data_IF_062040338938
#
_entry.id   IF_062040338938
#
_cell.length_a   1.000
_cell.length_b   1.000
_cell.length_c   1.000
_cell.angle_alpha   90.00
_cell.angle_beta   90.00
_cell.angle_gamma   90.00
#
_symmetry.space_group_name_H-M   'P 1'
#
loop_
_entity.id
_entity.type
_entity.pdbx_description
1 polymer ?
#
# COMPACT_ATOMS: atom_id res chain seq x y z
N UNK A 1 -0.07 9.91 67.56
CA UNK A 1 -1.20 9.41 66.73
C UNK A 1 -1.59 10.52 65.78
N UNK A 2 -1.64 11.59 65.83
CA UNK A 2 -1.67 12.45 64.58
C UNK A 2 -0.74 12.43 63.41
N UNK A 3 0.49 11.56 63.54
CA UNK A 3 1.69 11.58 62.37
C UNK A 3 1.25 10.37 61.90
N UNK A 4 0.03 9.50 62.35
CA UNK A 4 0.22 8.15 61.75
C UNK A 4 -1.54 8.10 61.05
N UNK A 5 -1.91 9.43 61.28
CA UNK A 5 -3.61 9.28 60.99
C UNK A 5 -3.15 10.48 59.28
N UNK A 6 -2.41 11.15 59.31
CA UNK A 6 -1.51 11.84 58.35
C UNK A 6 -1.00 11.20 57.45
N UNK A 7 0.02 10.32 57.70
CA UNK A 7 0.66 9.31 56.61
C UNK A 7 -0.24 8.19 56.45
N UNK A 8 -1.93 7.98 56.70
CA UNK A 8 -2.29 6.97 56.10
C UNK A 8 -3.66 7.59 55.31
N UNK A 9 -3.68 9.26 55.42
CA UNK A 9 -4.21 10.20 54.72
C UNK A 9 -3.73 10.39 53.68
N UNK A 10 -2.27 10.66 53.37
CA UNK A 10 -1.51 10.99 51.98
C UNK A 10 -1.37 9.63 51.47
N UNK A 11 -0.98 8.34 52.02
CA UNK A 11 -1.49 7.19 51.41
C UNK A 11 -2.36 6.60 50.71
N UNK A 12 -3.45 7.34 50.93
CA UNK A 12 -4.52 7.03 50.07
C UNK A 12 -4.85 7.74 49.01
N UNK A 13 -4.66 9.29 49.40
CA UNK A 13 -4.35 10.13 48.22
C UNK A 13 -3.81 9.77 46.88
N UNK A 14 -2.45 9.21 47.80
CA UNK A 14 -1.03 9.08 46.49
C UNK A 14 -1.90 7.92 45.45
N UNK A 15 -2.85 6.66 46.65
CA UNK A 15 -3.45 4.87 45.75
C UNK A 15 -4.52 5.96 44.79
N UNK A 16 -5.34 6.79 45.19
CA UNK A 16 -6.35 7.07 44.15
C UNK A 16 -5.95 8.20 43.05
N UNK A 17 -4.86 8.96 42.87
CA UNK A 17 -4.09 9.68 41.96
C UNK A 17 -3.80 8.50 41.00
N UNK A 18 -3.00 7.72 41.64
CA UNK A 18 -2.18 6.20 40.77
C UNK A 18 -3.50 6.00 39.94
N UNK A 19 -4.43 5.60 40.58
CA UNK A 19 -5.49 4.72 39.61
C UNK A 19 -5.97 5.21 39.06
N UNK A 20 -6.48 6.68 39.47
CA UNK A 20 -6.55 7.85 38.01
C UNK A 20 -6.28 7.95 37.19
N UNK A 21 -4.71 7.80 37.40
CA UNK A 21 -3.46 8.04 36.02
C UNK A 21 -3.26 6.78 35.54
N UNK A 22 -3.49 5.47 36.14
CA UNK A 22 -3.48 4.20 35.14
C UNK A 22 -4.93 4.43 34.90
N UNK A 23 -6.03 4.41 35.04
CA UNK A 23 -6.98 4.42 34.45
C UNK A 23 -6.86 5.60 33.12
N UNK A 24 -6.74 6.44 33.36
CA UNK A 24 -6.61 7.37 32.36
C UNK A 24 -4.91 6.99 30.98
N UNK A 25 -4.01 6.36 31.37
CA UNK A 25 -3.20 5.67 30.75
C UNK A 25 -3.65 4.64 29.45
N UNK A 26 -4.57 3.93 30.54
CA UNK A 26 -4.83 2.78 29.87
C UNK A 26 -6.32 3.08 28.92
N UNK A 27 -6.75 3.85 29.10
CA UNK A 27 -7.82 4.89 28.06
C UNK A 27 -7.95 5.67 27.34
N UNK A 28 -6.21 5.78 26.90
CA UNK A 28 -6.10 6.48 26.27
C UNK A 28 -6.72 6.03 24.91
N UNK A 29 -6.66 6.45 23.76
CA UNK A 29 -7.12 6.43 22.07
C UNK A 29 -6.05 5.99 21.88
N UNK A 30 -5.23 4.41 21.30
CA UNK A 30 -4.06 4.34 20.45
C UNK A 30 -4.00 4.87 18.98
N UNK A 31 -2.79 5.73 18.94
CA UNK A 31 -2.44 6.23 17.82
C UNK A 31 -1.66 5.38 16.72
N UNK A 32 -1.98 5.52 15.60
CA UNK A 32 -1.51 4.97 14.25
C UNK A 32 -1.27 6.00 13.68
N UNK A 33 -0.24 5.73 12.91
CA UNK A 33 0.18 6.48 11.33
C UNK A 33 -0.16 5.44 10.43
N UNK A 34 -1.00 5.87 9.22
CA UNK A 34 -1.44 4.90 8.55
C UNK A 34 -0.60 5.11 7.19
N UNK A 35 0.18 4.65 6.55
CA UNK A 35 0.91 4.85 5.32
C UNK A 35 0.13 4.03 4.01
N UNK A 36 -0.10 4.81 3.31
CA UNK A 36 -0.38 4.14 1.72
C UNK A 36 0.31 4.63 0.69
N UNK A 37 0.32 3.64 -0.36
CA UNK A 37 1.22 3.46 -1.40
C UNK A 37 0.68 4.17 -2.62
N UNK A 38 1.53 3.67 -3.75
CA UNK A 38 1.21 3.64 -5.02
C UNK A 38 0.38 2.41 -5.35
N UNK A 39 -0.35 1.78 -4.99
CA UNK A 39 -0.86 0.09 -4.80
C UNK A 39 -2.49 -0.04 -4.44
N UNK A 40 -2.91 -0.35 -5.26
CA UNK A 40 -4.49 -0.89 -4.97
C UNK A 40 -5.02 -2.32 -4.69
N UNK A 41 -3.80 -3.46 -4.85
CA UNK A 41 -4.16 -4.63 -4.53
C UNK A 41 -4.21 -4.45 -2.56
N UNK A 42 -5.33 -5.13 -2.89
CA UNK A 42 -5.54 -5.50 -1.05
C UNK A 42 -5.73 -4.35 -0.57
N UNK A 43 -6.26 -3.32 -1.17
CA UNK A 43 -6.75 -1.77 -0.51
C UNK A 43 -8.26 -1.96 0.35
N UNK A 44 -8.69 -2.61 -0.08
CA UNK A 44 -10.05 -2.59 0.30
C UNK A 44 -10.38 -3.53 1.73
N UNK A 45 -9.62 -4.34 1.80
CA UNK A 45 -9.16 -4.99 2.69
C UNK A 45 -8.74 -4.29 3.91
N UNK A 46 -7.66 -3.76 3.28
CA UNK A 46 -7.22 -2.67 4.35
C UNK A 46 -8.00 -1.60 4.57
N UNK A 47 -8.54 -1.47 4.44
CA UNK A 47 -9.83 0.08 4.71
C UNK A 47 -10.81 -1.01 5.83
N UNK A 48 -10.98 -2.21 5.23
CA UNK A 48 -12.26 -2.46 5.95
C UNK A 48 -11.44 -3.10 7.38
N UNK A 49 -10.61 -3.25 7.57
CA UNK A 49 -9.36 -3.42 8.71
C UNK A 49 -9.22 -1.93 9.33
N UNK A 50 -8.82 -0.94 8.70
CA UNK A 50 -9.05 0.44 9.21
C UNK A 50 -9.95 1.12 10.37
N UNK A 51 -11.05 0.59 9.36
CA UNK A 51 -12.61 1.20 9.70
C UNK A 51 -12.81 0.18 10.82
N UNK A 52 -12.02 -0.59 11.20
CA UNK A 52 -12.65 -1.26 12.86
C UNK A 52 -11.93 -0.95 13.88
N UNK A 53 -10.45 -0.58 13.24
CA UNK A 53 -9.69 0.01 14.60
C UNK A 53 -10.21 1.76 14.86
N UNK A 54 -10.72 2.66 13.77
CA UNK A 54 -11.40 3.80 14.35
C UNK A 54 -12.66 3.01 15.12
N UNK A 55 -13.39 2.35 14.87
CA UNK A 55 -14.64 1.98 15.53
C UNK A 55 -14.13 1.47 16.89
N UNK A 56 -13.09 0.80 17.36
CA UNK A 56 -12.51 0.37 18.26
C UNK A 56 -11.92 2.11 19.64
N UNK A 57 -11.85 3.10 18.61
CA UNK A 57 -10.85 4.15 19.37
C UNK A 57 -10.07 4.75 19.15
N UNK A 58 -9.38 4.01 18.06
CA UNK A 58 -8.14 4.26 17.64
C UNK A 58 -8.13 5.92 16.61
N UNK A 59 -7.24 6.46 17.19
CA UNK A 59 -7.10 7.85 16.34
C UNK A 59 -5.87 7.41 15.17
N UNK A 60 -6.06 7.78 14.15
CA UNK A 60 -5.46 7.57 13.03
C UNK A 60 -5.12 8.56 12.15
N UNK A 61 -3.80 9.02 11.97
CA UNK A 61 -3.53 9.70 10.57
C UNK A 61 -2.53 9.47 9.51
N UNK A 62 -3.25 9.91 8.44
CA UNK A 62 -3.08 9.00 7.09
C UNK A 62 -1.98 9.38 6.16
N UNK A 63 -1.06 8.57 6.01
CA UNK A 63 0.09 9.63 4.84
C UNK A 63 -0.23 8.76 3.99
N UNK A 64 -0.09 9.33 2.70
CA UNK A 64 -0.26 8.79 1.14
C UNK A 64 1.22 9.71 0.40
N UNK A 65 1.70 8.80 -0.06
CA UNK A 65 3.04 9.07 -0.86
C UNK A 65 2.35 9.75 -2.06
N UNK A 66 3.46 10.14 -3.08
CA UNK A 66 2.91 10.67 -4.10
C UNK A 66 2.15 10.11 -5.36
N UNK A 67 2.79 8.90 -5.32
CA UNK A 67 1.87 7.99 -6.19
C UNK A 67 0.66 7.57 -5.72
N UNK A 68 0.47 7.38 -4.21
CA UNK A 68 -0.78 6.80 -3.10
C UNK A 68 -1.31 8.50 -3.72
N UNK A 69 -1.27 9.19 -4.23
CA UNK A 69 -2.06 10.12 -4.20
C UNK A 69 -3.07 10.41 -5.88
N UNK A 70 -1.73 9.60 -6.52
CA UNK A 70 -2.67 9.28 -8.03
C UNK A 70 -3.26 8.28 -8.27
N UNK A 71 -3.03 7.25 -7.43
CA UNK A 71 -3.80 5.73 -7.87
C UNK A 71 -4.09 5.50 -6.84
N UNK A 72 -4.54 5.90 -5.43
CA UNK A 72 -5.51 5.87 -5.03
C UNK A 72 -6.68 7.16 -5.60
N UNK A 73 -7.99 7.09 -4.47
CA UNK A 73 -8.60 8.36 -4.56
C UNK A 73 -8.86 8.67 -3.07
N UNK A 74 -7.90 10.21 -2.64
CA UNK A 74 -7.57 10.66 -1.18
C UNK A 74 -9.00 11.24 -0.75
N UNK A 75 -9.70 11.67 -1.54
CA UNK A 75 -11.25 12.31 -1.17
C UNK A 75 -11.83 11.27 -0.61
N UNK A 76 -11.87 9.72 -1.23
CA UNK A 76 -12.78 8.76 -0.83
C UNK A 76 -12.00 8.26 0.34
N UNK A 77 -10.98 8.06 0.76
CA UNK A 77 -10.32 7.75 1.79
C UNK A 77 -10.38 8.93 2.74
N UNK A 78 -10.58 10.40 2.55
CA UNK A 78 -10.20 10.75 3.85
C UNK A 78 -11.90 10.52 4.31
N UNK A 79 -13.02 10.69 3.41
CA UNK A 79 -14.63 10.65 3.59
C UNK A 79 -14.97 9.52 4.66
N UNK A 80 -14.56 8.14 4.21
CA UNK A 80 -14.95 6.81 4.74
C UNK A 80 -13.97 6.62 6.48
N UNK A 81 -12.65 7.29 6.10
CA UNK A 81 -12.15 7.45 7.68
C UNK A 81 -12.27 8.62 8.38
N UNK A 82 -13.17 9.46 7.84
CA UNK A 82 -13.43 10.94 8.55
C UNK A 82 -12.55 11.58 9.30
N UNK A 83 -11.71 11.80 7.97
CA UNK A 83 -10.28 12.63 8.58
C UNK A 83 -10.06 13.91 8.08
N UNK A 84 -9.75 14.85 9.27
CA UNK A 84 -9.72 16.62 8.74
C UNK A 84 -8.56 16.23 7.78
N UNK A 85 -7.76 15.88 7.27
CA UNK A 85 -6.50 16.02 6.81
C UNK A 85 -6.03 14.41 6.21
N UNK A 86 -5.60 14.66 4.59
CA UNK A 86 -4.90 13.71 4.16
C UNK A 86 -3.38 14.14 4.27
N UNK A 87 -2.39 13.70 4.89
CA UNK A 87 -0.93 14.12 5.00
C UNK A 87 -0.01 13.48 3.20
N UNK A 88 0.50 14.30 3.00
CA UNK A 88 1.74 14.04 1.30
C UNK A 88 2.92 14.62 1.30
N UNK A 89 3.81 14.33 0.85
CA UNK A 89 4.55 15.61 0.65
C UNK A 89 4.20 16.97 0.28
N UNK A 90 3.31 17.21 -0.25
CA UNK A 90 3.04 18.89 -0.45
C UNK A 90 2.37 19.56 0.43
N UNK A 91 2.21 18.81 1.93
CA UNK A 91 1.34 19.21 3.26
C UNK A 91 1.94 19.16 4.82
N UNK A 92 2.70 18.16 4.80
CA UNK A 92 3.39 17.93 5.99
C UNK A 92 4.68 18.95 6.21
N UNK A 93 4.38 19.56 7.24
CA UNK A 93 5.03 20.82 7.72
C UNK A 93 6.38 20.50 8.53
N UNK A 94 5.96 19.14 9.37
CA UNK A 94 6.89 18.82 10.27
C UNK A 94 6.54 17.21 10.60
N UNK A 95 7.71 16.30 10.00
CA UNK A 95 7.29 14.88 9.98
C UNK A 95 7.29 14.30 12.05
N UNK A 96 8.28 14.96 12.56
CA UNK A 96 7.33 14.92 14.04
C UNK A 96 6.39 15.48 14.64
N UNK A 97 5.75 15.83 14.13
CA UNK A 97 4.13 16.29 14.49
C UNK A 97 3.70 14.74 13.96
N UNK A 98 3.68 13.59 13.47
CA UNK A 98 3.06 12.73 12.57
C UNK A 98 3.72 11.30 13.40
N UNK A 99 4.80 11.23 13.62
CA UNK A 99 5.29 10.26 14.00
C UNK A 99 5.22 10.48 16.01
N UNK A 100 5.87 11.78 16.12
CA UNK A 100 6.04 11.61 18.06
C UNK A 100 4.85 11.50 18.99
N UNK A 101 3.81 11.43 18.37
CA UNK A 101 2.69 10.59 19.25
C UNK A 101 2.33 9.69 18.83
N UNK A 102 3.15 8.57 18.02
CA UNK A 102 2.13 7.20 17.25
C UNK A 102 2.61 5.60 18.46
N UNK A 103 1.89 5.21 18.15
CA UNK A 103 2.03 4.61 19.30
C UNK A 103 2.47 2.97 18.44
N UNK A 104 2.10 3.15 16.96
CA UNK A 104 1.81 2.20 15.64
C UNK A 104 2.48 3.13 14.67
N UNK A 105 2.75 2.13 13.83
CA UNK A 105 2.70 2.39 12.42
C UNK A 105 2.32 1.25 11.51
N UNK A 106 1.57 1.81 10.38
CA UNK A 106 0.90 0.99 9.58
C UNK A 106 0.48 1.00 8.20
N UNK A 107 1.41 0.19 7.57
CA UNK A 107 1.44 0.72 5.95
C UNK A 107 -0.19 -0.28 5.44
N UNK A 108 -0.66 0.27 5.03
CA UNK A 108 -2.29 -0.27 4.58
C UNK A 108 -2.04 -0.69 3.49
N UNK A 109 -1.20 -0.16 2.51
CA UNK A 109 -0.73 -0.92 0.88
C UNK A 109 0.74 -0.10 0.81
N UNK A 110 1.42 -1.68 0.30
CA UNK A 110 3.09 -1.44 0.59
C UNK A 110 3.21 -1.85 -1.21
N UNK A 111 3.60 -0.92 -1.87
CA UNK A 111 3.78 -1.10 -3.44
C UNK A 111 5.00 -1.90 -3.17
N UNK A 112 5.85 -2.58 -4.43
CA UNK A 112 6.96 -3.56 -4.53
C UNK A 112 7.71 -2.43 -4.66
N UNK A 113 7.71 -1.50 -5.29
CA UNK A 113 8.82 0.09 -4.97
C UNK A 113 8.95 0.24 -3.36
N UNK A 114 8.28 0.54 -3.24
CA UNK A 114 7.90 0.79 -1.64
C UNK A 114 9.08 -0.74 -0.73
N UNK A 115 8.66 -1.87 -0.64
CA UNK A 115 9.09 -2.85 0.07
C UNK A 115 10.64 -3.05 -0.20
N UNK A 116 11.04 -3.10 -1.91
CA UNK A 116 12.61 -3.06 -2.43
C UNK A 116 13.08 -1.44 -1.53
N UNK A 117 12.86 -0.62 -1.50
CA UNK A 117 13.10 0.86 -1.21
C UNK A 117 13.84 0.92 0.50
N UNK A 118 12.59 0.34 1.44
CA UNK A 118 12.84 -0.53 2.89
C UNK A 118 13.60 -1.38 3.27
N UNK A 119 13.91 -2.40 2.23
CA UNK A 119 14.40 -3.46 2.39
C UNK A 119 16.20 -3.13 2.62
N UNK A 120 16.29 -1.80 1.40
CA UNK A 120 18.09 -1.63 1.84
C UNK A 120 18.04 -0.28 2.33
N UNK A 121 17.16 0.26 2.81
CA UNK A 121 17.15 1.92 3.62
C UNK A 121 17.44 2.58 2.91
N UNK A 122 16.41 2.84 1.56
CA UNK A 122 16.18 4.03 1.01
C UNK A 122 15.06 4.90 1.56
N UNK A 123 15.62 6.14 2.09
CA UNK A 123 14.39 7.17 2.39
C UNK A 123 14.35 8.17 0.88
N UNK A 124 14.05 8.36 0.06
CA UNK A 124 13.80 9.10 -0.78
C UNK A 124 12.89 10.20 -1.23
N UNK A 125 11.92 9.33 -0.23
CA UNK A 125 10.17 10.02 -0.30
C UNK A 125 9.79 10.02 1.53
N UNK A 126 9.18 11.83 1.67
CA UNK A 126 8.94 11.81 3.07
C UNK A 126 8.15 10.37 3.55
N UNK A 127 7.13 9.55 2.32
CA UNK A 127 6.61 8.13 3.41
C UNK A 127 8.00 7.36 3.92
N UNK A 128 8.74 6.64 3.03
CA UNK A 128 9.75 6.46 3.41
C UNK A 128 10.61 6.83 4.69
N UNK A 129 10.98 8.19 4.44
CA UNK A 129 11.27 8.62 5.80
C UNK A 129 10.97 8.38 6.84
N UNK A 130 9.60 8.97 6.86
CA UNK A 130 8.36 8.89 7.93
C UNK A 130 8.74 7.12 8.49
N UNK A 131 8.62 6.29 7.66
CA UNK A 131 8.78 4.64 7.98
C UNK A 131 9.96 4.27 9.03
N UNK A 132 11.06 4.43 8.11
CA UNK A 132 12.19 4.48 8.85
C UNK A 132 12.43 5.20 10.01
N UNK A 133 12.24 6.55 10.70
CA UNK A 133 12.00 7.08 11.45
C UNK A 133 11.52 6.08 12.52
N UNK A 134 10.20 5.39 12.00
CA UNK A 134 10.05 4.51 13.24
C UNK A 134 10.69 2.92 13.16
N UNK A 135 11.38 2.78 12.58
CA UNK A 135 12.67 2.06 12.78
C UNK A 135 13.50 2.27 13.83
N UNK A 136 13.89 2.80 13.69
CA UNK A 136 15.01 3.69 14.34
C UNK A 136 14.48 4.11 15.66
N UNK A 137 13.32 4.19 15.73
CA UNK A 137 12.67 4.80 16.78
C UNK A 137 12.07 3.49 17.71
N UNK A 138 12.16 1.96 16.97
CA UNK A 138 11.23 1.10 17.68
C UNK A 138 10.35 1.67 17.84
N UNK A 139 8.90 1.98 16.75
CA UNK A 139 7.66 2.30 16.81
C UNK A 139 7.49 0.55 16.09
N UNK A 140 6.63 -0.02 16.68
CA UNK A 140 6.08 -1.35 15.72
C UNK A 140 5.28 -0.73 14.51
N UNK A 141 5.56 -1.88 13.92
CA UNK A 141 5.38 -1.41 12.29
C UNK A 141 4.60 -3.24 11.89
N UNK A 142 3.26 -2.65 11.36
CA UNK A 142 2.56 -3.98 10.72
C UNK A 142 2.72 -3.24 9.44
N UNK A 143 2.25 -4.09 8.10
CA UNK A 143 2.42 -3.98 7.02
C UNK A 143 1.39 -4.83 6.16
N UNK A 144 0.94 -4.35 5.40
CA UNK A 144 -0.58 -5.22 4.15
C UNK A 144 0.77 -5.82 3.11
N UNK A 145 0.64 -7.02 2.66
CA UNK A 145 2.22 -7.80 2.07
C UNK A 145 0.82 -7.89 0.35
N UNK A 146 -0.28 -7.78 0.22
CA UNK A 146 -1.02 -7.86 -0.61
C UNK A 146 -0.57 -7.81 -2.03
N UNK A 147 -0.15 -6.06 -1.99
CA UNK A 147 0.82 -5.34 -2.95
C UNK A 147 1.57 -5.49 -3.65
N UNK A 148 2.60 -6.39 -2.85
CA UNK A 148 4.28 -6.61 -2.81
C UNK A 148 4.14 -7.69 -3.16
N UNK A 149 3.44 -9.02 -2.41
CA UNK A 149 3.85 -10.15 -2.74
C UNK A 149 3.38 -10.61 -4.53
N UNK A 150 4.68 -11.54 -4.80
CA UNK A 150 4.39 -11.77 -6.51
C UNK A 150 3.57 -12.68 -6.33
N UNK A 151 3.44 -13.20 -5.45
CA UNK A 151 1.93 -14.37 -5.31
C UNK A 151 0.79 -13.94 -4.82
N UNK A 152 0.21 -12.79 -4.83
CA UNK A 152 -0.75 -12.56 -4.29
C UNK A 152 -1.93 -12.49 -5.63
N UNK A 153 -3.23 -13.61 -5.47
CA UNK A 153 -4.04 -13.89 -6.28
C UNK A 153 -4.83 -13.12 -7.02
N UNK A 154 -5.13 -11.50 -7.09
CA UNK A 154 -5.03 -10.58 -7.41
C UNK A 154 -4.15 -9.86 -8.68
N UNK A 155 -2.66 -10.17 -7.82
CA UNK A 155 -1.92 -9.54 -8.58
C UNK A 155 -1.94 -10.89 -10.06
N UNK A 156 -1.85 -12.32 -9.69
CA UNK A 156 -2.29 -13.16 -10.85
C UNK A 156 -3.57 -12.78 -12.18
N UNK A 157 -4.26 -12.47 -11.50
CA UNK A 157 -6.03 -12.17 -11.89
C UNK A 157 -5.74 -10.79 -13.20
N UNK A 158 -4.70 -9.79 -12.56
CA UNK A 158 -4.21 -8.60 -13.23
C UNK A 158 -2.95 -8.86 -14.39
N UNK A 159 -2.88 -10.41 -14.96
CA UNK A 159 -2.03 -10.81 -15.48
C UNK A 159 -0.78 -10.36 -15.68
N UNK A 160 -0.57 -10.48 -13.86
CA UNK A 160 1.34 -10.13 -13.56
C UNK A 160 1.73 -10.85 -13.14
N UNK A 161 1.23 -11.89 -13.33
CA UNK A 161 1.94 -13.62 -12.77
C UNK A 161 2.47 -14.46 -13.58
N UNK A 162 2.83 -14.09 -14.77
CA UNK A 162 4.18 -14.28 -15.77
C UNK A 162 5.38 -14.43 -15.44
N UNK A 163 5.75 -13.16 -13.99
CA UNK A 163 7.30 -12.99 -13.89
C UNK A 163 8.28 -14.40 -13.66
N UNK A 164 9.66 -13.86 -14.05
CA UNK A 164 10.72 -14.96 -14.32
C UNK A 164 10.58 -15.06 -12.40
N UNK A 165 10.97 -16.90 -12.27
CA UNK A 165 11.30 -17.27 -10.95
C UNK A 165 12.54 -16.32 -10.11
N UNK A 166 13.46 -16.06 -10.94
CA UNK A 166 14.71 -15.08 -10.41
C UNK A 166 13.69 -13.59 -9.55
N UNK A 167 13.22 -13.22 -10.54
CA UNK A 167 12.57 -11.80 -10.20
C UNK A 167 11.67 -11.72 -8.84
N UNK A 168 10.60 -13.10 -8.92
CA UNK A 168 9.81 -13.67 -7.93
C UNK A 168 10.59 -13.90 -6.96
N UNK A 169 11.90 -14.40 -6.76
CA UNK A 169 12.92 -14.77 -5.51
C UNK A 169 12.91 -13.38 -4.90
N UNK A 170 13.67 -12.48 -5.96
CA UNK A 170 13.90 -11.65 -5.36
C UNK A 170 13.18 -10.75 -4.75
N UNK A 171 11.81 -10.81 -5.26
CA UNK A 171 10.66 -9.77 -4.17
C UNK A 171 10.32 -10.50 -3.14
N UNK A 172 10.84 -11.89 -3.15
CA UNK A 172 9.90 -12.01 -1.75
C UNK A 172 11.39 -11.89 -0.72
N UNK A 173 12.37 -11.94 -1.22
CA UNK A 173 13.63 -11.72 -0.41
C UNK A 173 13.31 -10.64 0.03
N UNK A 174 13.12 -9.59 -0.79
CA UNK A 174 12.54 -7.77 -0.02
C UNK A 174 11.49 -7.93 0.94
N UNK A 175 10.54 -8.79 0.80
CA UNK A 175 9.25 -9.07 2.00
C UNK A 175 10.26 -10.02 3.57
N UNK A 176 10.83 -10.53 3.44
CA UNK A 176 11.60 -11.62 4.03
C UNK A 176 12.62 -10.11 5.12
N UNK A 177 13.35 -9.56 3.94
CA UNK A 177 14.08 -9.11 4.83
C UNK A 177 13.89 -7.69 5.47
N UNK A 178 12.08 -7.29 5.24
CA UNK A 178 11.62 -6.43 6.42
C UNK A 178 11.05 -7.11 7.39
N UNK A 179 10.74 -7.91 7.18
CA UNK A 179 10.31 -9.05 8.59
C UNK A 179 11.56 -9.52 9.55
N UNK A 180 12.87 -9.31 8.79
CA UNK A 180 13.90 -9.44 10.34
C UNK A 180 14.19 -8.28 10.50
N UNK A 181 13.91 -7.32 9.73
CA UNK A 181 13.92 -5.66 10.80
C UNK A 181 12.67 -5.45 11.51
N UNK A 182 11.82 -6.64 11.99
CA UNK A 182 10.81 -6.59 12.88
C UNK A 182 9.68 -6.54 12.39
N UNK A 183 8.98 -6.09 11.01
CA UNK A 183 7.66 -5.21 10.49
C UNK A 183 6.84 -6.58 10.76
N UNK A 184 5.62 -6.28 11.19
CA UNK A 184 4.85 -7.73 10.75
C UNK A 184 3.67 -7.16 9.68
N UNK A 185 4.12 -8.26 8.83
CA UNK A 185 3.63 -8.32 7.56
C UNK A 185 2.80 -9.71 7.13
N UNK A 186 1.23 -9.13 7.05
CA UNK A 186 0.21 -9.96 7.18
C UNK A 186 -0.45 -9.06 6.26
N UNK A 187 -1.56 -10.33 5.72
CA UNK A 187 -2.54 -9.18 4.70
C UNK A 187 -3.41 -8.27 5.29
N UNK A 188 -4.53 -7.58 4.14
CA UNK A 188 -4.96 -6.40 4.77
C UNK A 188 -6.06 -6.92 5.39
N UNK A 189 -6.68 -7.71 5.40
CA UNK A 189 -7.82 -8.73 5.74
C UNK A 189 -7.12 -8.60 7.68
N UNK A 190 -6.05 -8.65 7.64
CA UNK A 190 -5.41 -8.85 8.45
C UNK A 190 -4.47 -8.14 9.82
N UNK A 191 -4.94 -6.77 9.15
CA UNK A 191 -4.26 -5.57 9.89
C UNK A 191 -5.07 -5.41 11.10
N UNK A 192 -6.34 -5.25 11.39
CA UNK A 192 -6.74 -5.56 12.74
C UNK A 192 -6.54 -6.10 13.59
N UNK A 193 -6.85 -7.20 13.16
CA UNK A 193 -6.48 -8.31 14.59
C UNK A 193 -4.80 -8.16 14.59
N UNK A 194 -4.53 -7.74 13.71
CA UNK A 194 -2.58 -7.69 14.08
C UNK A 194 -2.31 -6.57 14.98
N UNK A 195 -2.63 -5.40 14.42
CA UNK A 195 -2.68 -4.25 15.68
C UNK A 195 -3.09 -4.11 16.71
N UNK A 196 -3.99 -5.21 17.32
CA UNK A 196 -4.80 -5.08 18.17
C UNK A 196 -4.08 -5.94 19.20
N UNK A 197 -3.68 -7.27 18.84
CA UNK A 197 -3.18 -8.51 19.61
C UNK A 197 -1.90 -7.87 20.42
N UNK A 198 -1.41 -6.55 20.16
CA UNK A 198 -0.37 -6.15 20.65
C UNK A 198 1.38 -6.88 20.22
N UNK A 199 2.18 -6.57 20.62
CA UNK A 199 3.58 -6.84 20.66
C UNK A 199 3.24 -8.65 20.31
N UNK A 200 4.02 -9.47 19.48
CA UNK A 200 4.48 -10.72 19.98
C UNK A 200 5.18 -10.69 21.08
N UNK A 201 5.12 -11.28 22.54
CA UNK A 201 6.22 -12.49 23.04
C UNK A 201 5.75 -13.36 21.92
N UNK A 202 6.79 -13.74 21.78
CA UNK A 202 7.13 -15.17 20.71
C UNK A 202 6.17 -16.19 20.52
N UNK A 203 5.78 -15.80 19.02
CA UNK A 203 4.78 -17.33 18.68
C UNK A 203 4.88 -17.00 18.06
N UNK A 204 5.64 -17.63 16.39
CA UNK A 204 5.54 -17.34 15.19
C UNK A 204 4.29 -18.84 14.90
N UNK A 205 3.40 -18.75 14.93
CA UNK A 205 2.02 -19.42 14.02
C UNK A 205 1.63 -19.06 13.04
N UNK A 206 1.97 -19.04 11.61
CA UNK A 206 1.32 -18.89 10.87
C UNK A 206 0.28 -19.57 10.69
N UNK A 207 -1.36 -18.86 10.83
CA UNK A 207 -2.35 -19.85 10.20
C UNK A 207 -2.91 -19.79 8.81
N UNK A 208 -2.51 -20.43 8.02
CA UNK A 208 -2.85 -20.64 6.81
C UNK A 208 -3.49 -21.98 6.38
N UNK A 209 -5.10 -21.62 6.58
CA UNK A 209 -5.24 -22.95 6.51
C UNK A 209 -5.34 -22.93 4.90
N UNK A 210 -5.01 -24.32 4.51
CA UNK A 210 -4.99 -25.15 3.13
C UNK A 210 -6.53 -25.06 2.76
N UNK A 211 -6.97 -24.53 1.79
CA UNK A 211 -8.10 -24.50 0.54
C UNK A 211 -6.97 -25.10 -1.15
N UNK A 212 -7.27 -26.33 -1.43
CA UNK A 212 -7.28 -26.69 -2.25
C UNK A 212 -7.79 -26.24 -3.73
N UNK A 213 -7.30 -26.63 -4.87
CA UNK A 213 -7.11 -26.53 -6.22
C UNK A 213 -8.58 -27.05 -6.64
N UNK A 214 -9.32 -25.76 -7.35
CA UNK A 214 -10.56 -26.98 -8.65
C UNK A 214 -10.01 -26.01 -10.00
N UNK A 215 -10.15 -26.79 -11.21
CA UNK A 215 -10.19 -26.48 -12.66
C UNK A 215 -10.85 -26.19 -13.07
N UNK A 216 -11.45 -25.26 -14.06
CA UNK A 216 -12.03 -25.29 -15.71
C UNK A 216 -13.40 -25.06 -15.68
N UNK A 217 -13.73 -24.20 -16.23
CA UNK A 217 -15.17 -24.43 -17.02
C UNK A 217 -14.79 -23.26 -17.93
N UNK A 218 -14.78 -23.32 -19.75
CA UNK A 218 -14.67 -22.29 -20.49
C UNK A 218 -16.61 -22.01 -20.45
N UNK A 219 -16.07 -20.91 -21.03
CA UNK A 219 -17.82 -20.71 -22.41
C UNK A 219 -17.42 -18.90 -22.79
N UNK A 220 -17.52 -19.11 -24.51
CA UNK A 220 -17.40 -18.46 -25.87
C UNK A 220 -18.85 -17.84 -25.58
N UNK A 221 -19.13 -16.03 -25.89
CA UNK A 221 -20.41 -15.68 -27.08
C UNK A 221 -19.32 -14.24 -27.23
N UNK A 222 -19.37 -14.27 -28.56
CA UNK A 222 -18.97 -13.15 -29.14
C UNK A 222 -20.70 -12.25 -29.41
N UNK A 223 -20.36 -10.89 -29.91
CA UNK A 223 -21.19 -10.36 -30.41
C UNK A 223 -20.61 -8.60 -30.90
N UNK A 224 -20.50 -8.45 -32.21
CA UNK A 224 -19.99 -7.40 -32.84
C UNK A 224 -20.92 -6.18 -33.00
N UNK A 225 -19.87 -4.42 -33.08
CA UNK A 225 -20.14 -4.34 -35.02
C UNK A 225 -18.52 -2.78 -34.51
N UNK A 226 -17.93 -2.70 -34.85
CA UNK A 226 -17.97 -1.97 -36.33
C UNK A 226 -17.92 -0.47 -36.96
N UNK A 227 -16.65 -0.27 -36.87
CA UNK A 227 -16.27 1.02 -38.07
C UNK A 227 -14.96 1.35 -38.34
N UNK A 228 -14.57 0.85 -39.90
CA UNK A 228 -13.40 0.66 -40.86
C UNK A 228 -12.81 1.86 -41.40
N UNK A 229 -11.66 2.28 -40.30
CA UNK A 229 -10.42 2.86 -41.41
C UNK A 229 -9.18 2.16 -41.51
N UNK A 230 -8.97 1.38 -42.37
CA UNK A 230 -7.82 0.70 -42.42
C UNK A 230 -7.01 1.12 -42.56
N UNK A 231 -6.24 2.21 -42.79
CA UNK A 231 -5.31 3.17 -42.75
C UNK A 231 -5.17 4.50 -41.64
N UNK A 232 -3.89 4.74 -41.25
CA UNK A 232 -4.47 5.86 -40.01
C UNK A 232 -2.85 6.71 -40.33
N UNK A 233 -2.49 7.72 -40.52
CA UNK A 233 -1.57 8.52 -40.05
C UNK A 233 -1.05 9.42 -39.41
N UNK A 234 -0.09 9.38 -38.84
CA UNK A 234 0.44 10.05 -37.11
C UNK A 234 1.80 10.45 -37.30
N UNK A 235 1.41 12.24 -37.78
CA UNK A 235 1.89 13.07 -38.49
C UNK A 235 2.78 13.38 -36.58
N UNK A 236 3.74 12.48 -36.34
CA UNK A 236 4.62 13.32 -34.86
C UNK A 236 5.66 12.77 -35.04
N UNK A 237 6.75 13.32 -34.71
CA UNK A 237 8.85 12.83 -34.22
C UNK A 237 8.74 12.14 -33.33
N UNK A 238 7.97 12.10 -32.19
CA UNK A 238 7.72 10.70 -31.70
C UNK A 238 6.62 9.99 -31.21
N UNK A 239 6.58 8.90 -31.44
CA UNK A 239 5.47 7.92 -31.37
C UNK A 239 5.46 7.06 -30.23
N UNK A 240 4.28 7.25 -29.38
CA UNK A 240 4.31 6.93 -27.60
C UNK A 240 3.40 5.27 -28.19
N UNK A 241 3.34 5.00 -27.47
CA UNK A 241 2.37 3.70 -26.65
C UNK A 241 0.65 4.38 -27.06
N UNK A 242 0.68 5.39 -25.91
CA UNK A 242 -0.80 5.89 -26.23
C UNK A 242 -1.40 6.42 -27.78
N UNK A 243 -0.36 6.67 -28.48
CA UNK A 243 -0.77 6.91 -29.80
C UNK A 243 -1.01 6.07 -30.88
N UNK A 244 -0.75 4.62 -30.60
CA UNK A 244 -1.11 3.20 -30.86
C UNK A 244 -2.41 2.64 -30.34
N UNK A 245 -2.29 2.91 -29.35
CA UNK A 245 -3.93 2.34 -28.88
C UNK A 245 -4.75 3.50 -29.50
N UNK A 246 -5.02 4.53 -29.36
CA UNK A 246 -6.31 5.43 -30.49
C UNK A 246 -6.04 4.62 -31.25
N UNK A 247 -5.62 4.37 -32.15
CA UNK A 247 -5.48 3.87 -33.19
C UNK A 247 -5.14 2.15 -33.52
N UNK A 248 -5.61 1.29 -32.39
CA UNK A 248 -5.86 0.10 -32.42
C UNK A 248 -6.48 -1.10 -33.49
N UNK A 249 -7.65 -0.22 -33.44
CA UNK A 249 -8.24 -0.86 -34.71
C UNK A 249 -8.02 -0.50 -36.34
N UNK A 250 -6.99 0.06 -36.56
CA UNK A 250 -6.61 0.86 -37.86
C UNK A 250 -5.56 -0.93 -38.84
N UNK A 251 -5.28 -0.89 -39.44
CA UNK A 251 -4.74 -1.98 -39.78
C UNK A 251 -2.99 -1.37 -40.57
N UNK A 252 -2.80 -0.19 -41.00
CA UNK A 252 -1.60 0.04 -41.63
C UNK A 252 -1.44 1.77 -41.01
N UNK A 253 -0.26 2.17 -40.17
CA UNK A 253 0.21 3.14 -39.97
C UNK A 253 1.26 4.11 -40.15
N UNK A 254 0.63 5.37 -41.48
CA UNK A 254 2.08 5.87 -41.99
C UNK A 254 2.47 6.96 -41.35
N UNK A 255 3.61 6.89 -40.95
CA UNK A 255 4.86 7.62 -39.95
C UNK A 255 6.29 8.63 -40.66
N UNK A 256 5.99 9.98 -40.30
CA UNK A 256 7.11 10.34 -41.24
C UNK A 256 8.11 9.64 -41.36
N UNK A 257 9.11 9.65 -42.25
CA UNK A 257 10.79 8.79 -42.22
C UNK A 257 11.75 9.51 -40.99
N UNK A 258 11.49 10.49 -40.38
CA UNK A 258 12.24 11.55 -38.85
C UNK A 258 11.70 10.80 -37.81
N UNK A 259 10.58 9.72 -37.73
CA UNK A 259 9.90 9.57 -36.74
C UNK A 259 10.37 8.24 -35.72
N UNK A 260 10.88 9.10 -34.10
CA UNK A 260 11.03 7.74 -33.58
C UNK A 260 9.81 7.01 -33.15
N UNK A 261 10.07 5.83 -33.35
CA UNK A 261 9.04 4.86 -32.41
C UNK A 261 9.59 4.83 -31.03
N UNK A 262 8.58 4.64 -29.74
CA UNK A 262 9.56 4.39 -28.70
C UNK A 262 9.02 2.77 -28.49
N UNK A 263 9.95 2.26 -27.86
CA UNK A 263 9.86 0.49 -27.62
C UNK A 263 8.60 0.14 -27.19
N UNK A 264 7.86 1.04 -26.50
CA UNK A 264 6.33 0.31 -26.05
C UNK A 264 5.28 0.45 -27.24
N UNK A 265 5.65 1.63 -28.14
CA UNK A 265 4.87 1.86 -29.33
C UNK A 265 5.24 0.51 -30.22
N UNK A 266 6.09 0.26 -30.18
CA UNK A 266 6.52 -0.78 -31.28
C UNK A 266 6.00 -2.16 -30.62
N UNK A 267 6.32 -2.37 -29.47
CA UNK A 267 5.43 -3.65 -28.70
C UNK A 267 3.73 -3.57 -28.98
N UNK A 268 3.22 -2.16 -29.03
CA UNK A 268 1.83 -2.38 -29.22
C UNK A 268 1.25 -1.99 -30.66
N UNK A 269 2.14 -2.10 -31.59
CA UNK A 269 1.78 -2.16 -32.78
C UNK A 269 2.15 -3.11 -32.91
N UNK A 270 2.98 -4.41 -32.98
CA UNK A 270 3.01 -5.90 -32.69
C UNK A 270 1.78 -6.72 -31.87
N UNK A 271 1.43 -5.99 -30.75
CA UNK A 271 0.24 -6.69 -29.80
C UNK A 271 -1.20 -6.70 -30.77
N UNK A 272 -1.01 -5.37 -31.27
CA UNK A 272 -2.85 -5.13 -32.22
C UNK A 272 -2.46 -5.54 -33.75
N UNK A 273 -1.47 -5.60 -34.58
CA UNK A 273 -1.16 -6.39 -35.77
C UNK A 273 -1.10 -5.25 -36.49
N UNK A 274 -0.36 -4.48 -35.91
CA UNK A 274 -0.23 -2.36 -36.80
C UNK A 274 1.25 -3.13 -38.19
N UNK A 275 0.60 -3.06 -39.40
CA UNK A 275 1.67 -2.23 -39.90
C UNK A 275 2.14 -0.54 -40.01
N UNK A 276 3.48 -0.94 -39.11
CA UNK A 276 3.91 0.61 -39.23
C UNK A 276 5.24 0.97 -40.73
N UNK A 277 4.43 1.73 -41.72
CA UNK A 277 5.20 2.36 -42.98
C UNK A 277 5.80 3.81 -42.32
N UNK A 278 7.27 4.33 -42.84
CA UNK A 278 7.54 5.35 -42.76
C UNK A 278 7.33 6.19 -44.18
N UNK A 279 6.75 7.22 -44.43
CA UNK A 279 6.66 8.01 -45.46
C UNK A 279 7.13 9.24 -45.41
#
# INVERSE_FOLDING_TARGET
MEKILENGLLDGLIQKIVDEVVRRIKNQPKKAVVFFTGASIGFRESMDSLLKLQKDGWQLKVVLSDDGMKVLDPGAIQNELNLDVIYHSGNIKSQKELYGSADMFVIATMSVNTAAKLAVGITDTVLLSLVNHGFMAGTPVVAAINACNPDDPQRAALGMGKSSPKYREMLINNIETLRDFGMKLVCGQDLYATCISGSPTESNQLIVEDTTLAEKKESVVNTALSVNSSECVLDKKVISRTDILQIRNAKVVKIPAGSIITGYAAEAAKEFGLQIIRI
#
